data_IF_868658095383
#
_entry.id   IF_868658095383
#
_cell.length_a   1.000
_cell.length_b   1.000
_cell.length_c   1.000
_cell.angle_alpha   90.00
_cell.angle_beta   90.00
_cell.angle_gamma   90.00
#
_symmetry.space_group_name_H-M   'P 1'
#
loop_
_entity.id
_entity.type
_entity.pdbx_description
1 polymer ?
#
# COMPACT_ATOMS: atom_id res chain seq x y z
N UNK A 1 16.05 -22.13 -4.21
CA UNK A 1 16.10 -20.95 -4.54
C UNK A 1 16.78 -20.44 -2.79
N UNK A 2 17.08 -20.06 -1.99
CA UNK A 2 16.94 -19.06 -0.43
C UNK A 2 17.53 -18.19 -1.26
N UNK A 3 16.70 -17.11 -0.46
CA UNK A 3 16.62 -15.65 -0.65
C UNK A 3 18.28 -15.18 0.52
N UNK A 4 18.85 -14.38 -0.29
CA UNK A 4 19.80 -14.19 1.62
C UNK A 4 19.13 -13.51 2.53
N UNK A 5 19.92 -14.21 3.50
CA UNK A 5 19.35 -13.29 4.86
C UNK A 5 19.58 -11.99 5.08
N UNK A 6 18.52 -10.96 4.83
CA UNK A 6 18.72 -9.89 4.94
C UNK A 6 19.24 -9.14 6.42
N UNK A 7 20.40 -9.57 6.82
CA UNK A 7 20.66 -8.36 7.69
C UNK A 7 20.29 -6.96 6.72
N UNK A 8 19.69 -6.01 7.54
CA UNK A 8 19.64 -4.87 7.42
C UNK A 8 20.94 -4.01 7.48
N UNK A 9 21.70 -3.68 6.14
CA UNK A 9 22.56 -3.27 5.59
C UNK A 9 22.12 -1.98 5.41
N UNK A 10 22.11 -0.81 6.44
CA UNK A 10 21.99 0.43 5.99
C UNK A 10 22.07 0.40 4.55
N UNK A 11 21.18 0.51 3.58
CA UNK A 11 21.60 1.24 2.50
C UNK A 11 22.03 2.59 2.34
N UNK A 12 23.10 2.58 1.61
CA UNK A 12 23.24 4.08 1.74
C UNK A 12 22.69 4.94 0.65
N UNK A 13 21.74 5.82 1.29
CA UNK A 13 20.77 6.38 0.35
C UNK A 13 22.00 7.79 -0.31
N UNK A 14 21.84 7.40 -1.53
CA UNK A 14 22.15 8.48 -2.37
C UNK A 14 21.00 9.98 -2.47
N UNK A 15 21.26 11.18 -1.39
CA UNK A 15 20.24 11.66 -1.17
C UNK A 15 20.02 12.76 -2.37
N UNK A 16 21.40 13.04 -3.45
CA UNK A 16 20.97 13.90 -4.46
C UNK A 16 20.35 13.25 -5.56
N UNK A 17 20.83 11.82 -5.67
CA UNK A 17 19.73 11.01 -6.62
C UNK A 17 18.42 10.59 -6.40
N UNK A 18 17.97 10.46 -5.15
CA UNK A 18 16.61 10.17 -4.64
C UNK A 18 15.70 11.74 -4.71
N UNK A 19 16.28 12.38 -4.82
CA UNK A 19 15.35 13.79 -4.88
C UNK A 19 15.44 14.07 -6.33
N UNK A 20 16.23 13.76 -7.16
CA UNK A 20 16.15 13.70 -8.68
C UNK A 20 15.31 12.81 -9.33
N UNK A 21 15.35 11.53 -8.64
CA UNK A 21 13.74 10.58 -8.84
C UNK A 21 12.93 10.90 -9.12
N UNK A 22 12.89 11.94 -7.50
CA UNK A 22 11.25 12.14 -7.18
C UNK A 22 10.69 12.82 -7.94
N UNK A 23 11.25 14.00 -8.19
CA UNK A 23 11.25 15.28 -9.06
C UNK A 23 11.03 15.17 -10.44
N UNK A 24 11.59 14.17 -11.29
CA UNK A 24 11.38 13.53 -12.08
C UNK A 24 9.73 12.78 -12.14
N UNK A 25 10.13 11.85 -11.24
CA UNK A 25 8.60 10.91 -11.19
C UNK A 25 7.67 12.15 -11.20
N UNK A 26 7.59 13.33 -10.20
CA UNK A 26 6.28 14.41 -10.22
C UNK A 26 6.22 15.01 -11.40
N UNK A 27 7.53 15.39 -12.34
CA UNK A 27 7.16 16.31 -13.67
C UNK A 27 5.99 15.02 -14.50
N UNK A 28 6.61 13.76 -14.65
CA UNK A 28 6.24 12.81 -15.16
C UNK A 28 4.64 12.76 -15.49
N UNK A 29 4.41 12.37 -14.10
CA UNK A 29 2.89 12.84 -13.34
C UNK A 29 2.02 14.15 -14.31
N UNK A 30 2.71 15.27 -13.53
CA UNK A 30 2.28 16.30 -14.12
C UNK A 30 1.94 16.29 -15.64
N UNK A 31 3.20 16.00 -16.58
CA UNK A 31 2.92 16.30 -17.95
C UNK A 31 1.67 15.18 -18.40
N UNK A 32 1.61 14.50 -17.70
CA UNK A 32 0.18 13.52 -17.86
C UNK A 32 -1.41 14.12 -17.29
N UNK A 33 -1.09 15.30 -17.06
CA UNK A 33 -1.94 16.21 -16.39
C UNK A 33 -3.06 15.89 -14.99
N UNK A 34 -2.05 15.27 -13.81
CA UNK A 34 -2.09 14.90 -13.13
C UNK A 34 -1.65 16.05 -11.74
N UNK A 35 -2.78 16.58 -11.20
CA UNK A 35 -2.55 17.27 -9.78
C UNK A 35 -1.62 16.79 -8.64
N UNK A 36 -0.58 17.15 -8.73
CA UNK A 36 0.74 16.60 -7.99
C UNK A 36 0.76 18.19 -6.37
N UNK A 37 0.01 16.76 -5.28
CA UNK A 37 0.24 17.74 -3.74
C UNK A 37 1.86 17.46 -3.35
N UNK A 38 2.52 18.15 -2.73
CA UNK A 38 3.64 17.69 -1.81
C UNK A 38 3.51 18.08 -0.60
N UNK A 39 3.56 16.64 -0.02
CA UNK A 39 3.55 17.36 1.97
C UNK A 39 4.39 17.46 2.24
N UNK A 40 5.03 18.58 2.68
CA UNK A 40 6.28 18.95 3.31
C UNK A 40 7.11 18.25 4.19
N UNK A 41 8.29 17.58 3.66
CA UNK A 41 8.99 16.70 4.51
C UNK A 41 9.58 16.65 5.89
N UNK A 42 9.34 15.78 6.84
CA UNK A 42 9.50 15.71 8.00
C UNK A 42 10.86 15.08 8.83
N UNK A 43 11.50 15.65 9.49
CA UNK A 43 12.81 14.87 9.55
C UNK A 43 12.73 13.70 10.47
N UNK A 44 11.72 13.39 11.36
CA UNK A 44 11.30 12.69 12.22
C UNK A 44 11.08 11.65 11.48
N UNK A 45 10.03 11.97 10.30
CA UNK A 45 9.32 10.76 9.60
C UNK A 45 9.80 10.35 8.05
N UNK A 46 11.11 10.22 8.25
CA UNK A 46 11.37 9.97 6.53
C UNK A 46 10.82 8.84 5.54
N UNK A 47 9.90 8.27 5.97
CA UNK A 47 8.62 7.22 5.26
C UNK A 47 7.67 7.78 4.98
N UNK A 48 7.83 8.96 5.31
CA UNK A 48 6.34 9.92 4.79
C UNK A 48 6.45 9.96 3.36
N UNK A 49 7.62 9.63 2.31
CA UNK A 49 7.43 9.58 0.98
C UNK A 49 6.80 8.83 0.56
N UNK A 50 6.22 7.68 0.88
CA UNK A 50 5.55 6.63 0.70
C UNK A 50 4.28 6.96 0.64
N UNK A 51 3.56 7.73 0.13
CA UNK A 51 2.45 8.26 0.19
C UNK A 51 0.97 7.67 -0.12
N UNK A 52 1.25 6.52 -0.28
CA UNK A 52 0.47 4.98 -0.97
C UNK A 52 0.01 4.25 0.34
N UNK A 53 0.94 4.55 1.71
CA UNK A 53 0.66 4.17 2.85
C UNK A 53 -0.55 5.36 3.63
N UNK A 54 -0.95 6.45 3.12
CA UNK A 54 -1.31 7.56 3.65
C UNK A 54 -2.43 7.40 3.98
N UNK A 55 -3.54 6.63 3.23
CA UNK A 55 -4.52 6.20 3.37
C UNK A 55 -5.20 5.52 1.94
N UNK A 56 -6.74 5.78 1.96
CA UNK A 56 -7.37 5.56 0.36
C UNK A 56 -8.52 6.71 0.21
N UNK A 57 -8.90 6.75 -1.20
CA UNK A 57 -9.55 7.43 -1.40
C UNK A 57 -11.29 6.35 -2.08
N UNK A 58 -12.32 6.57 -1.17
CA UNK A 58 -13.57 5.96 -1.78
C UNK A 58 -13.73 6.60 -2.94
N UNK A 59 -14.51 5.53 -4.02
CA UNK A 59 -15.24 5.61 -4.94
C UNK A 59 -14.76 5.97 -6.34
N UNK A 60 -12.77 5.89 -6.04
CA UNK A 60 -11.82 6.85 -7.14
C UNK A 60 -12.50 6.90 -8.23
N UNK A 61 -13.30 5.64 -8.56
CA UNK A 61 -14.16 6.51 -10.49
C UNK A 61 -15.37 7.41 -10.04
N UNK A 62 -15.87 7.24 -9.13
CA UNK A 62 -17.22 8.53 -9.24
C UNK A 62 -16.44 9.85 -9.67
N UNK A 63 -17.31 10.88 -10.43
CA UNK A 63 -17.20 11.37 -11.22
C UNK A 63 -17.80 12.33 -10.18
N UNK A 64 -16.86 12.89 -8.95
CA UNK A 64 -17.67 14.21 -7.78
C UNK A 64 -16.01 14.96 -7.44
N UNK A 65 -16.75 16.16 -7.01
CA UNK A 65 -15.31 16.69 -6.83
C UNK A 65 -14.41 16.28 -5.63
N UNK A 66 -13.23 16.56 -5.64
CA UNK A 66 -12.33 16.26 -4.52
C UNK A 66 -13.22 16.41 -2.82
N UNK A 67 -13.63 17.71 -2.88
CA UNK A 67 -13.93 18.53 -1.76
C UNK A 67 -15.46 17.45 -1.12
N UNK A 68 -15.89 16.93 -2.72
CA UNK A 68 -17.22 15.76 -1.73
C UNK A 68 -16.68 14.21 -1.54
N UNK A 69 -15.71 14.26 -1.60
CA UNK A 69 -15.16 13.41 -1.57
C UNK A 69 -14.36 13.00 0.04
N UNK A 70 -14.29 11.54 0.53
CA UNK A 70 -14.07 10.95 1.77
C UNK A 70 -12.76 10.38 1.93
N UNK A 71 -11.35 11.08 2.11
CA UNK A 71 -10.24 10.01 2.30
C UNK A 71 -10.24 9.54 3.58
N UNK A 72 -9.88 8.16 3.86
CA UNK A 72 -9.78 7.24 4.72
C UNK A 72 -8.34 7.18 5.10
N UNK A 73 -8.22 7.59 6.04
CA UNK A 73 -6.69 8.05 6.66
C UNK A 73 -6.05 6.75 7.03
N UNK A 74 -5.14 5.84 6.90
CA UNK A 74 -4.48 4.93 7.51
C UNK A 74 -4.42 5.13 9.01
N UNK A 75 -4.42 3.69 9.45
CA UNK A 75 -4.26 3.40 10.66
C UNK A 75 -2.58 2.82 10.87
N UNK A 76 -2.01 3.14 10.42
CA UNK A 76 -0.57 3.24 10.52
C UNK A 76 0.43 2.42 12.70
N UNK A 77 1.27 1.93 12.41
CA UNK A 77 1.84 1.25 13.73
C UNK A 77 2.59 2.56 14.15
N UNK A 78 2.93 2.59 15.53
CA UNK A 78 3.52 3.31 16.22
C UNK A 78 4.28 4.37 15.89
N UNK A 79 5.34 3.75 14.73
CA UNK A 79 6.38 4.43 14.71
C UNK A 79 5.93 5.38 13.50
N UNK A 80 5.07 5.10 12.60
CA UNK A 80 4.80 6.23 11.85
C UNK A 80 3.25 6.37 11.96
N UNK A 81 3.21 6.73 13.25
CA UNK A 81 1.82 7.24 13.86
C UNK A 81 1.30 8.90 13.54
N UNK A 82 2.33 9.58 13.32
CA UNK A 82 2.55 11.21 13.17
C UNK A 82 2.21 11.54 11.33
N UNK A 83 2.83 10.10 11.01
CA UNK A 83 2.07 10.14 9.14
C UNK A 83 0.61 10.98 8.84
N UNK A 84 -0.05 10.50 9.72
CA UNK A 84 -1.77 9.92 9.62
C UNK A 84 -1.85 11.67 9.73
N UNK A 85 -0.87 12.27 10.99
CA UNK A 85 -1.67 13.79 11.52
C UNK A 85 -1.30 14.55 9.70
N UNK A 86 0.02 14.55 9.35
CA UNK A 86 0.41 15.41 8.63
C UNK A 86 -0.16 15.18 6.84
N UNK A 87 -0.97 14.13 6.89
CA UNK A 87 -1.36 13.73 5.61
C UNK A 87 -2.85 14.12 6.02
N UNK A 88 -3.76 14.39 7.10
CA UNK A 88 -4.65 14.92 7.59
C UNK A 88 -5.03 16.45 7.30
N UNK A 89 -3.94 16.71 7.65
CA UNK A 89 -3.81 18.97 7.68
C UNK A 89 -3.89 19.04 6.77
N UNK A 90 -2.87 18.59 5.92
CA UNK A 90 -2.51 18.66 4.28
C UNK A 90 -3.89 18.89 2.94
N UNK A 91 -4.66 17.43 3.96
CA UNK A 91 -5.83 17.35 2.88
C UNK A 91 -7.12 18.07 3.48
N UNK A 92 -6.71 18.02 4.44
CA UNK A 92 -8.29 19.17 5.33
C UNK A 92 -8.04 20.40 4.77
N UNK A 93 -6.43 21.54 4.40
CA UNK A 93 -5.82 22.31 3.85
C UNK A 93 -6.38 22.28 2.45
N UNK A 94 -6.25 21.49 1.57
CA UNK A 94 -7.17 21.63 0.17
C UNK A 94 -8.60 21.32 0.63
N UNK A 95 -9.28 21.34 1.05
CA UNK A 95 -10.94 20.88 1.13
C UNK A 95 -11.01 19.60 1.34
N UNK A 96 -10.46 18.85 1.01
CA UNK A 96 -10.64 17.23 1.40
C UNK A 96 -11.14 16.88 2.53
N UNK A 97 -12.61 16.15 2.33
CA UNK A 97 -12.61 15.62 3.55
C UNK A 97 -12.02 14.44 4.57
N UNK A 98 -11.61 14.22 5.66
CA UNK A 98 -10.99 12.70 5.95
C UNK A 98 -11.37 12.34 7.37
N UNK A 99 -11.66 11.02 7.35
CA UNK A 99 -11.77 9.68 8.07
C UNK A 99 -10.75 8.97 8.86
N UNK A 100 -11.44 8.76 9.81
CA UNK A 100 -10.31 7.34 10.31
C UNK A 100 -10.28 5.88 10.30
N UNK A 101 -9.86 4.98 10.20
CA UNK A 101 -10.21 3.52 10.15
C UNK A 101 -10.08 3.40 11.89
N UNK A 102 -10.71 1.97 11.98
CA UNK A 102 -10.49 1.16 13.51
C UNK A 102 -9.45 0.55 13.26
N UNK A 103 -9.10 -0.07 12.65
CA UNK A 103 -8.26 -1.55 12.24
C UNK A 103 -6.41 -1.07 11.51
N UNK A 104 -5.85 -1.97 11.93
CA UNK A 104 -4.71 -1.41 11.57
C UNK A 104 -4.63 -1.21 9.69
N UNK A 105 -4.09 -0.47 9.00
CA UNK A 105 -4.41 -0.81 7.70
C UNK A 105 -3.21 0.42 7.06
N UNK A 106 -2.38 -0.24 5.64
CA UNK A 106 -1.52 0.65 5.58
C UNK A 106 -2.14 1.73 3.53
N UNK A 107 -3.13 1.71 3.72
CA UNK A 107 -3.36 2.65 2.70
C UNK A 107 -3.51 1.63 1.47
N UNK A 108 -3.83 2.56 0.43
CA UNK A 108 -3.71 2.31 -0.94
C UNK A 108 -2.80 1.38 -1.22
N UNK A 109 -1.48 0.91 -0.91
CA UNK A 109 -0.73 0.44 -1.00
C UNK A 109 -1.22 -1.14 -0.41
N UNK A 110 -2.18 -1.56 0.12
CA UNK A 110 -3.04 -2.83 0.64
C UNK A 110 -4.49 -2.62 0.01
N UNK A 111 -5.29 -1.77 -0.99
CA UNK A 111 -6.20 -1.59 -0.94
C UNK A 111 -6.75 -0.87 -2.64
N UNK A 112 -6.34 -2.13 -3.59
CA UNK A 112 -5.93 -1.45 -4.74
C UNK A 112 -7.29 -1.42 -5.75
N UNK A 113 -7.89 0.17 -6.17
CA UNK A 113 -8.76 -0.34 -6.81
C UNK A 113 -9.06 -0.86 -8.18
N UNK A 114 -10.11 -1.62 -8.67
CA UNK A 114 -9.92 -2.32 -9.57
C UNK A 114 -11.27 -2.37 -10.95
N UNK A 115 -11.63 -1.32 -11.78
CA UNK A 115 -12.71 -0.94 -12.27
C UNK A 115 -13.72 -1.10 -10.67
N UNK A 116 -14.84 -1.78 -10.91
CA UNK A 116 -15.96 -1.34 -10.05
C UNK A 116 -15.84 -2.12 -8.58
N UNK A 117 -14.69 -3.30 -8.62
CA UNK A 117 -14.38 -3.62 -6.70
C UNK A 117 -13.02 -3.21 -6.72
N UNK A 118 -12.30 -3.73 -5.46
CA UNK A 118 -11.38 -3.33 -4.88
C UNK A 118 -10.56 -5.07 -4.47
N UNK A 119 -9.25 -4.90 -4.66
CA UNK A 119 -8.26 -5.91 -3.74
C UNK A 119 -8.04 -5.49 -2.76
N UNK A 120 -8.51 -6.12 -1.59
CA UNK A 120 -7.48 -5.90 -0.44
C UNK A 120 -6.56 -7.33 0.31
N UNK A 121 -5.57 -6.59 0.29
CA UNK A 121 -4.29 -7.26 0.58
C UNK A 121 -4.30 -7.46 1.95
N UNK A 122 -3.80 -8.85 2.92
CA UNK A 122 -4.21 -8.83 4.19
C UNK A 122 -3.26 -9.73 4.61
N UNK A 123 -2.84 -9.55 6.23
CA UNK A 123 -2.01 -10.53 6.44
C UNK A 123 -2.79 -11.06 7.76
N UNK A 124 -3.02 -12.26 7.89
CA UNK A 124 -3.66 -12.97 8.78
C UNK A 124 -2.90 -13.85 9.76
N UNK A 125 -1.30 -13.99 9.74
CA UNK A 125 -0.52 -14.21 10.11
C UNK A 125 0.17 -13.78 11.50
N UNK A 126 -0.60 -14.07 12.42
CA UNK A 126 -0.33 -13.71 13.73
C UNK A 126 0.96 -14.42 14.65
N UNK A 127 1.83 -14.90 13.92
CA UNK A 127 3.12 -15.35 13.49
C UNK A 127 4.30 -14.15 14.26
N UNK A 128 4.34 -14.50 15.42
CA UNK A 128 5.28 -13.05 16.16
C UNK A 128 6.36 -13.39 15.68
N UNK A 129 6.99 -12.73 14.83
CA UNK A 129 8.63 -12.78 14.80
C UNK A 129 9.67 -12.24 15.99
N UNK A 130 10.86 -12.81 16.42
CA UNK A 130 11.24 -12.41 17.59
C UNK A 130 12.50 -12.27 16.51
N UNK A 131 13.37 -11.11 17.00
CA UNK A 131 14.52 -10.62 16.86
C UNK A 131 15.43 -10.30 18.08
N UNK A 132 16.54 -10.80 17.78
CA UNK A 132 17.55 -10.34 18.97
C UNK A 132 17.92 -9.32 19.38
N UNK A 133 17.88 -8.68 20.40
CA UNK A 133 18.21 -6.88 20.88
C UNK A 133 19.09 -7.13 22.37
N UNK A 134 19.91 -6.42 22.29
CA UNK A 134 20.71 -6.42 23.67
C UNK A 134 20.24 -5.62 24.87
N UNK A 135 18.79 -6.06 25.36
CA UNK A 135 17.54 -5.72 26.60
C UNK A 135 16.93 -6.37 27.07
N UNK A 136 16.31 -5.71 28.17
CA UNK A 136 15.34 -7.10 28.91
C UNK A 136 14.01 -6.34 28.60
N UNK A 137 12.97 -7.59 27.85
CA UNK A 137 13.90 -8.71 27.29
C UNK A 137 14.96 -9.15 26.19
N UNK A 138 15.23 -10.13 25.65
CA UNK A 138 16.47 -10.03 24.76
C UNK A 138 16.02 -10.02 23.40
N UNK A 139 14.84 -9.85 23.37
CA UNK A 139 14.21 -9.79 22.05
C UNK A 139 12.87 -8.33 21.90
N UNK A 140 12.97 -8.45 20.60
CA UNK A 140 11.22 -7.81 19.94
C UNK A 140 11.11 -8.34 19.66
N UNK A 141 9.61 -8.38 19.80
CA UNK A 141 8.00 -8.74 19.18
C UNK A 141 8.10 -7.92 18.04
N UNK A 142 8.06 -8.42 16.60
CA UNK A 142 7.81 -7.70 15.68
C UNK A 142 6.73 -8.26 14.79
N UNK A 143 5.87 -7.53 15.37
CA UNK A 143 4.37 -7.56 14.86
C UNK A 143 4.41 -6.65 13.40
N UNK A 144 4.23 -7.76 12.45
CA UNK A 144 4.25 -7.22 10.88
C UNK A 144 2.85 -7.41 10.58
N UNK A 145 1.65 -6.86 10.94
CA UNK A 145 1.11 -6.91 10.55
C UNK A 145 0.56 -5.32 9.85
N UNK A 146 0.23 -5.29 8.56
CA UNK A 146 0.12 -4.00 8.12
C UNK A 146 -1.27 -3.85 7.77
N UNK A 147 -2.15 -4.94 6.98
CA UNK A 147 -3.45 -4.48 7.06
C UNK A 147 -4.34 -6.03 7.58
N UNK A 148 -5.12 -5.64 8.47
CA UNK A 148 -5.78 -6.50 9.00
C UNK A 148 -7.33 -7.06 9.05
N UNK A 149 -7.33 -8.36 8.59
CA UNK A 149 -8.36 -9.34 7.61
C UNK A 149 -9.87 -8.49 8.30
N UNK A 150 -9.97 -8.15 9.97
CA UNK A 150 -11.02 -7.72 10.28
C UNK A 150 -11.48 -6.29 10.12
N UNK A 151 -10.55 -5.60 9.42
CA UNK A 151 -11.01 -4.04 8.55
C UNK A 151 -12.02 -4.78 7.57
N UNK A 152 -11.82 -5.70 6.88
CA UNK A 152 -12.80 -6.31 5.88
C UNK A 152 -14.19 -5.30 5.81
N UNK A 153 -14.81 -5.79 7.23
CA UNK A 153 -16.37 -5.34 7.03
C UNK A 153 -16.57 -4.01 7.25
N UNK A 154 -15.29 -3.42 7.83
CA UNK A 154 -14.95 -1.94 7.81
C UNK A 154 -15.59 -1.38 6.34
N UNK A 155 -14.23 -1.97 5.62
CA UNK A 155 -14.31 -1.57 4.00
C UNK A 155 -15.36 -1.71 3.35
N UNK A 156 -16.07 -3.24 3.63
CA UNK A 156 -17.21 -2.84 3.02
C UNK A 156 -18.69 -2.12 3.32
N UNK A 157 -18.73 -1.78 4.48
CA UNK A 157 -19.21 -0.51 4.93
C UNK A 157 -19.03 1.07 4.07
N UNK A 158 -18.05 1.23 3.94
CA UNK A 158 -17.46 2.43 3.17
C UNK A 158 -17.64 2.30 1.92
N UNK A 159 -17.18 0.98 1.49
CA UNK A 159 -17.28 0.61 -0.38
C UNK A 159 -18.14 0.77 -0.13
N UNK A 160 -19.61 0.17 0.32
CA UNK A 160 -20.93 -0.18 -0.10
C UNK A 160 -21.24 -1.65 -0.85
N UNK A 161 -22.11 -1.26 -1.75
CA UNK A 161 -22.28 -2.83 -2.62
C UNK A 161 -20.98 -3.31 -2.99
N UNK A 162 -19.61 -2.65 -3.52
CA UNK A 162 -18.16 -2.84 -4.37
C UNK A 162 -18.48 -4.04 -3.91
N UNK A 163 -17.16 -4.99 -4.69
CA UNK A 163 -17.15 -6.46 -4.50
C UNK A 163 -15.46 -5.84 -3.90
N UNK A 164 -15.15 -6.70 -2.97
CA UNK A 164 -13.50 -6.96 -2.52
C UNK A 164 -13.06 -8.19 -2.27
N UNK A 165 -12.21 -8.16 -2.93
CA UNK A 165 -11.58 -9.48 -3.52
C UNK A 165 -10.16 -9.76 -2.15
N UNK A 166 -10.16 -10.56 -1.27
CA UNK A 166 -9.11 -10.63 -0.23
C UNK A 166 -7.76 -11.60 -0.45
N UNK A 167 -6.75 -11.33 -0.42
CA UNK A 167 -5.84 -11.82 -1.15
C UNK A 167 -4.85 -11.59 0.04
N UNK A 168 -4.05 -12.89 0.24
CA UNK A 168 -2.83 -12.93 1.31
C UNK A 168 -1.53 -13.32 0.42
N UNK A 169 -0.84 -12.49 0.46
CA UNK A 169 0.69 -12.68 0.76
C UNK A 169 0.97 -14.43 0.77
N UNK A 170 2.37 -14.75 0.53
CA UNK A 170 2.97 -16.30 0.67
C UNK A 170 3.73 -15.78 1.77
N UNK A 171 4.29 -14.96 1.98
CA UNK A 171 5.87 -14.56 2.76
C UNK A 171 5.91 -12.84 3.48
N UNK A 172 6.67 -13.31 4.44
CA UNK A 172 6.66 -12.09 4.97
C UNK A 172 7.70 -10.82 4.35
N UNK A 173 8.36 -11.22 3.45
CA UNK A 173 8.79 -9.98 2.34
C UNK A 173 8.18 -8.97 1.55
N UNK A 174 6.76 -10.36 1.27
CA UNK A 174 6.14 -9.54 0.28
C UNK A 174 5.05 -8.92 1.57
N UNK A 175 5.07 -7.17 2.02
CA UNK A 175 4.33 -6.95 2.92
C UNK A 175 3.28 -5.97 2.20
N UNK A 176 3.46 -5.48 1.35
CA UNK A 176 2.58 -4.57 0.50
C UNK A 176 1.76 -5.07 -0.74
N UNK A 177 0.48 -5.07 -1.23
CA UNK A 177 -0.32 -5.14 -1.73
C UNK A 177 0.35 -4.89 -3.38
N UNK A 178 0.94 -3.62 -3.21
CA UNK A 178 1.21 -2.39 -4.30
C UNK A 178 2.35 -3.19 -5.36
N UNK A 179 3.10 -3.76 -4.25
CA UNK A 179 4.31 -4.09 -4.76
C UNK A 179 4.03 -5.67 -5.36
N UNK A 180 2.91 -6.41 -5.39
CA UNK A 180 2.23 -7.62 -5.42
C UNK A 180 1.73 -7.49 -7.11
N UNK A 181 0.95 -6.55 -6.59
CA UNK A 181 -0.43 -6.23 -7.35
C UNK A 181 -0.87 -5.17 -7.78
N UNK A 182 -0.64 -4.54 -9.35
CA UNK A 182 -0.81 -3.29 -9.65
C UNK A 182 -2.36 -3.53 -10.81
N UNK A 183 -2.89 -2.32 -10.87
CA UNK A 183 -3.78 -2.24 -11.55
C UNK A 183 -3.99 -0.67 -12.85
N UNK A 184 -3.91 -0.90 -14.12
CA UNK A 184 -4.17 -0.05 -14.92
C UNK A 184 -5.13 0.16 -15.94
N UNK A 185 -4.51 0.90 -16.82
CA UNK A 185 -5.75 0.85 -17.84
C UNK A 185 -6.76 2.62 -17.67
N UNK A 186 -7.95 2.75 -18.27
CA UNK A 186 -8.08 3.84 -18.02
C UNK A 186 -9.77 4.03 -17.06
N UNK A 187 -9.89 2.13 -16.67
CA UNK A 187 -10.60 1.90 -16.03
C UNK A 187 -10.30 0.77 -14.68
N UNK A 188 -8.89 1.01 -14.89
CA UNK A 188 -8.13 0.20 -14.13
C UNK A 188 -8.40 -1.60 -14.50
N UNK A 189 -8.59 -1.86 -15.43
CA UNK A 189 -9.05 -3.30 -16.23
C UNK A 189 -7.99 -3.98 -16.62
N UNK A 190 -6.60 -3.73 -16.55
CA UNK A 190 -5.80 -4.77 -16.66
C UNK A 190 -4.82 -5.12 -15.41
N UNK A 191 -4.43 -6.14 -15.25
CA UNK A 191 -3.75 -5.96 -13.94
C UNK A 191 -2.37 -7.03 -14.10
N UNK A 192 -1.28 -6.05 -13.39
CA UNK A 192 0.06 -6.54 -13.32
C UNK A 192 -0.03 -7.53 -11.94
N UNK A 193 0.36 -8.74 -12.30
CA UNK A 193 0.61 -9.61 -10.95
C UNK A 193 1.74 -10.18 -11.11
N UNK A 194 2.42 -10.55 -10.01
CA UNK A 194 3.62 -11.31 -9.18
C UNK A 194 2.98 -12.74 -8.57
N UNK A 195 2.32 -13.49 -9.56
CA UNK A 195 1.52 -14.50 -8.35
C UNK A 195 2.16 -15.48 -7.39
N UNK A 196 3.80 -15.58 -7.44
CA UNK A 196 4.47 -16.31 -6.54
C UNK A 196 4.33 -15.08 -5.64
N UNK A 197 4.28 -14.00 -5.48
CA UNK A 197 3.87 -13.50 -4.15
C UNK A 197 2.74 -13.69 -3.43
N UNK A 198 1.74 -14.94 -3.88
CA UNK A 198 0.51 -14.94 -3.10
C UNK A 198 0.66 -16.39 -2.36
N UNK A 199 -0.12 -16.56 -1.59
CA UNK A 199 -0.55 -17.44 -0.85
C UNK A 199 -1.58 -18.81 -2.36
N UNK A 200 -0.67 -20.12 -2.23
CA UNK A 200 -1.59 -20.62 -3.14
C UNK A 200 -3.05 -20.66 -3.46
N UNK A 201 -4.07 -20.21 -2.04
CA UNK A 201 -5.64 -20.23 -2.53
C UNK A 201 -5.52 -18.45 -3.04
N UNK A 202 -4.88 -17.76 -2.62
CA UNK A 202 -5.17 -16.28 -3.37
C UNK A 202 -4.35 -16.13 -4.60
N UNK A 203 -3.56 -17.83 -5.47
CA UNK A 203 -3.21 -17.66 -6.85
C UNK A 203 -4.06 -18.15 -7.10
N UNK A 204 -4.97 -18.99 -6.69
CA UNK A 204 -6.17 -19.89 -7.42
C UNK A 204 -7.31 -18.87 -7.47
N UNK A 205 -7.46 -17.68 -6.40
CA UNK A 205 -8.43 -16.46 -7.11
C UNK A 205 -7.92 -15.74 -8.19
N UNK A 206 -6.47 -15.21 -8.03
CA UNK A 206 -6.06 -14.12 -8.78
C UNK A 206 -6.30 -15.10 -10.19
N UNK A 207 -5.81 -16.24 -10.30
CA UNK A 207 -6.17 -16.95 -12.09
C UNK A 207 -7.65 -16.84 -12.13
N UNK A 208 -8.11 -16.96 -11.34
CA UNK A 208 -10.22 -16.86 -11.80
C UNK A 208 -10.60 -15.77 -11.83
N UNK A 209 -10.30 -14.93 -11.47
CA UNK A 209 -10.78 -13.59 -10.96
C UNK A 209 -9.82 -12.40 -12.31
N UNK A 210 -8.70 -12.65 -12.46
CA UNK A 210 -7.98 -11.67 -13.72
C UNK A 210 -7.66 -12.74 -14.72
N UNK A 211 -7.74 -14.25 -14.92
CA UNK A 211 -6.94 -14.51 -15.97
C UNK A 211 -6.52 -14.03 -17.27
N UNK A 212 -7.88 -13.49 -17.80
CA UNK A 212 -8.09 -12.69 -19.27
C UNK A 212 -7.21 -11.62 -19.54
N UNK A 213 -6.94 -10.58 -18.33
CA UNK A 213 -6.54 -9.20 -18.07
C UNK A 213 -5.25 -9.18 -17.45
N UNK A 214 -4.79 -10.17 -16.90
CA UNK A 214 -3.67 -10.51 -15.70
C UNK A 214 -2.17 -10.59 -16.76
N UNK A 215 -1.47 -9.34 -16.85
CA UNK A 215 -0.17 -9.69 -17.22
C UNK A 215 0.60 -10.24 -16.09
N UNK A 216 1.20 -11.02 -16.16
CA UNK A 216 1.97 -12.04 -15.24
C UNK A 216 3.48 -11.38 -15.08
N UNK A 217 4.13 -10.81 -14.03
CA UNK A 217 4.83 -10.66 -13.77
C UNK A 217 6.55 -11.79 -13.34
N UNK A 218 7.50 -11.69 -14.15
CA UNK A 218 8.63 -12.54 -13.74
C UNK A 218 9.14 -12.75 -12.90
N UNK A 219 10.26 -13.38 -11.99
CA UNK A 219 10.78 -13.17 -10.90
C UNK A 219 11.98 -11.90 -10.72
N UNK A 220 12.55 -11.66 -12.06
CA UNK A 220 13.60 -10.54 -12.32
C UNK A 220 12.85 -9.43 -12.72
N UNK A 221 11.64 -9.39 -13.32
CA UNK A 221 10.82 -7.95 -13.29
C UNK A 221 10.46 -7.57 -11.95
N UNK A 222 9.71 -8.40 -10.98
CA UNK A 222 9.23 -7.93 -9.56
C UNK A 222 10.50 -7.46 -9.23
N UNK A 223 11.91 -8.05 -8.97
CA UNK A 223 13.04 -7.41 -8.21
C UNK A 223 13.21 -6.42 -8.56
N UNK A 224 12.63 -5.54 -9.80
CA UNK A 224 12.88 -4.49 -10.18
C UNK A 224 11.95 -3.81 -9.60
N UNK A 225 10.74 -3.94 -8.86
CA UNK A 225 9.31 -3.16 -9.19
C UNK A 225 8.74 -2.76 -10.06
N UNK A 226 8.55 -3.73 -10.91
CA UNK A 226 8.13 -3.50 -12.22
C UNK A 226 6.65 -3.59 -12.05
#
# INVERSE_FOLDING_TARGET
MSWPNQQDSWKKINRQRAIEQWHRLAETLIDCGIDVYVIPPQLENPDLVYSSNAGFLANVHQKAPLTEKIFYLSNLRSHRFWEKLYTKDILEGIGIQTAQLTRSFEGEADLIPECSRYIFIHNNNKKYHYSFRPSIPPYQRLNRIHSDYQLLSELKQILGNKPIIPLTPSRHGFYHGENLINTFGAYREHVLVYLEGFSRRSQGVCKKEFSHRAIQLSSEDFKLFA
#
